data_IF_982546481818
#
_entry.id   IF_982546481818
#
_cell.length_a   1.000
_cell.length_b   1.000
_cell.length_c   1.000
_cell.angle_alpha   90.00
_cell.angle_beta   90.00
_cell.angle_gamma   90.00
#
_symmetry.space_group_name_H-M   'P 1'
#
loop_
_entity.id
_entity.type
_entity.pdbx_description
1 polymer ?
#
# COMPACT_ATOMS: atom_id res chain seq x y z
N UNK A 1 2.08 -21.66 9.44
CA UNK A 1 2.42 -21.45 8.19
C UNK A 1 1.32 -19.73 7.91
N UNK A 2 1.67 -18.78 7.29
CA UNK A 2 1.18 -17.23 7.82
C UNK A 2 0.30 -17.54 6.52
N UNK A 3 -1.02 -16.97 6.93
CA UNK A 3 -1.93 -16.86 5.65
C UNK A 3 -2.04 -15.70 5.08
N UNK A 4 -2.33 -15.47 3.48
CA UNK A 4 -2.14 -14.16 3.02
C UNK A 4 -3.11 -13.33 3.84
N UNK A 5 -2.75 -12.41 3.64
CA UNK A 5 -3.96 -10.98 4.14
C UNK A 5 -5.11 -11.37 2.77
N UNK A 6 -6.36 -11.43 2.94
CA UNK A 6 -7.44 -11.52 2.34
C UNK A 6 -8.09 -9.96 1.69
N UNK A 7 -8.41 -9.39 0.38
CA UNK A 7 -9.14 -8.35 0.30
C UNK A 7 -9.61 -7.54 1.23
N UNK A 8 -10.62 -8.39 2.05
CA UNK A 8 -11.38 -7.33 2.76
C UNK A 8 -10.19 -7.02 3.97
N UNK A 9 -8.90 -7.37 4.22
CA UNK A 9 -8.46 -6.54 5.59
C UNK A 9 -8.10 -5.16 4.78
N UNK A 10 -7.61 -5.20 3.62
CA UNK A 10 -7.27 -3.81 3.01
C UNK A 10 -8.21 -2.82 2.55
N UNK A 11 -9.78 -3.81 1.93
CA UNK A 11 -11.00 -2.69 2.16
C UNK A 11 -11.75 -2.54 3.62
N UNK A 12 -11.10 -1.42 3.94
CA UNK A 12 -11.45 -0.81 5.52
C UNK A 12 -10.76 0.54 5.41
N UNK A 13 -11.00 1.78 6.29
CA UNK A 13 -10.62 3.09 6.15
C UNK A 13 -8.92 2.82 6.11
N UNK A 14 -8.09 4.06 5.78
CA UNK A 14 -7.04 4.24 5.36
C UNK A 14 -6.27 3.65 7.03
N UNK A 15 -6.38 4.68 7.83
CA UNK A 15 -5.85 4.88 9.19
C UNK A 15 -6.33 3.29 9.91
N UNK A 16 -7.43 2.60 9.96
CA UNK A 16 -7.53 1.22 10.10
C UNK A 16 -6.44 0.45 10.07
N UNK A 17 -6.34 0.42 8.71
CA UNK A 17 -5.56 -1.07 7.90
C UNK A 17 -3.86 -0.19 8.06
N UNK A 18 -3.58 1.30 7.95
CA UNK A 18 -2.02 1.73 8.63
C UNK A 18 -1.94 1.04 9.84
N UNK A 19 -2.51 1.14 10.80
CA UNK A 19 -2.52 0.39 12.30
C UNK A 19 -2.54 -0.88 12.28
N UNK A 20 -3.10 -1.57 11.48
CA UNK A 20 -3.28 -3.12 11.38
C UNK A 20 -1.88 -3.37 10.58
N UNK A 21 -1.30 -2.73 9.80
CA UNK A 21 -0.09 -3.18 8.81
C UNK A 21 0.67 -3.13 10.06
N UNK A 22 1.11 -2.79 11.35
CA UNK A 22 2.28 -2.92 11.92
C UNK A 22 2.41 -4.54 12.87
N UNK A 23 3.15 -4.86 12.97
CA UNK A 23 3.51 -6.46 12.88
C UNK A 23 3.45 -7.48 11.69
N UNK A 24 2.45 -6.74 10.76
CA UNK A 24 2.35 -8.11 9.64
C UNK A 24 3.67 -8.20 9.11
N UNK A 25 3.29 -9.20 7.86
CA UNK A 25 4.96 -9.69 7.09
C UNK A 25 4.83 -9.26 5.91
N UNK A 26 5.51 -8.35 5.57
CA UNK A 26 5.72 -8.65 3.99
C UNK A 26 6.31 -9.75 3.48
N UNK A 27 6.02 -10.42 2.68
CA UNK A 27 6.72 -11.94 1.71
C UNK A 27 7.05 -11.73 0.40
N UNK A 28 8.17 -11.70 0.02
CA UNK A 28 8.37 -11.33 -1.52
C UNK A 28 9.10 -12.98 -2.30
N UNK A 29 8.37 -13.70 -2.61
CA UNK A 29 8.82 -14.52 -3.35
C UNK A 29 9.61 -14.10 -5.22
N UNK A 30 10.90 -14.80 -5.22
CA UNK A 30 11.08 -14.65 -6.46
C UNK A 30 11.87 -16.32 -6.77
N UNK A 31 11.42 -17.21 -7.16
CA UNK A 31 11.96 -18.23 -8.12
C UNK A 31 11.64 -19.52 -6.91
N UNK A 32 12.69 -19.82 -5.95
CA UNK A 32 12.70 -21.04 -5.38
C UNK A 32 13.14 -19.80 -3.73
N UNK A 33 13.88 -18.75 -3.99
CA UNK A 33 13.95 -17.77 -2.69
C UNK A 33 12.83 -17.19 -2.10
N UNK A 34 12.45 -16.97 -1.21
CA UNK A 34 11.78 -16.43 -0.05
C UNK A 34 11.84 -15.38 0.96
N UNK A 35 11.99 -14.21 0.95
CA UNK A 35 12.21 -13.21 1.91
C UNK A 35 11.05 -12.55 2.58
N UNK A 36 11.11 -12.41 3.95
CA UNK A 36 10.19 -12.30 4.72
C UNK A 36 10.68 -11.24 6.00
N UNK A 37 10.04 -10.04 5.83
CA UNK A 37 10.32 -8.95 6.63
C UNK A 37 9.12 -8.06 7.60
N UNK A 38 9.30 -8.65 8.85
CA UNK A 38 8.37 -7.40 9.33
C UNK A 38 7.74 -5.91 9.46
N UNK A 39 6.60 -5.77 8.69
CA UNK A 39 6.40 -4.10 8.84
C UNK A 39 6.03 -3.64 10.27
N UNK A 40 7.12 -2.42 10.29
CA UNK A 40 7.62 -1.74 11.61
C UNK A 40 7.20 -0.49 12.00
N UNK A 41 6.93 0.34 10.53
CA UNK A 41 6.28 1.18 9.98
C UNK A 41 5.74 1.47 8.91
N UNK A 42 4.71 2.40 8.62
CA UNK A 42 4.24 2.67 7.93
C UNK A 42 3.16 4.34 7.80
N UNK A 43 3.06 4.78 6.32
CA UNK A 43 2.54 6.24 6.41
C UNK A 43 1.32 5.83 6.10
N UNK A 44 0.24 6.79 6.45
CA UNK A 44 -1.29 7.19 5.56
C UNK A 44 -1.68 7.95 4.74
N UNK A 45 -1.92 8.21 3.50
CA UNK A 45 -2.14 8.92 2.92
C UNK A 45 -3.65 9.14 2.03
N UNK A 46 -4.54 9.76 3.18
CA UNK A 46 -6.41 9.30 3.29
C UNK A 46 -7.25 10.18 2.02
N UNK A 47 -6.05 9.74 0.83
CA UNK A 47 -7.28 10.05 -0.68
C UNK A 47 -7.54 12.31 -0.77
N UNK A 48 -8.50 12.76 -1.17
CA UNK A 48 -8.63 13.77 -1.80
C UNK A 48 -8.18 14.87 -0.44
N UNK A 49 -8.62 14.39 0.46
CA UNK A 49 -8.22 15.63 1.93
C UNK A 49 -7.32 15.92 2.22
N UNK A 50 -6.22 15.01 1.94
CA UNK A 50 -4.84 14.72 2.51
C UNK A 50 -4.05 15.45 1.15
N UNK A 51 -3.58 16.69 1.42
CA UNK A 51 -2.79 17.71 0.27
C UNK A 51 -1.31 16.83 0.20
N UNK A 52 -0.71 16.18 1.16
CA UNK A 52 0.45 15.30 0.93
C UNK A 52 -0.11 13.94 0.30
N UNK A 53 -1.03 13.25 -0.25
CA UNK A 53 -1.84 12.65 -1.16
C UNK A 53 -1.32 12.70 -2.40
N UNK A 54 -0.61 12.05 -3.10
CA UNK A 54 -1.24 11.87 -4.82
C UNK A 54 -2.38 11.65 -5.10
N UNK A 55 -3.37 11.24 -4.19
CA UNK A 55 -4.74 11.36 -4.62
C UNK A 55 -5.37 13.07 -4.38
N UNK A 56 -4.74 13.42 -4.23
CA UNK A 56 -5.45 14.67 -3.62
C UNK A 56 -6.01 16.03 -4.58
N UNK A 57 -5.41 15.83 -6.09
CA UNK A 57 -5.77 16.59 -7.31
C UNK A 57 -6.62 15.73 -7.87
N UNK A 58 -7.17 14.18 -7.32
CA UNK A 58 -7.85 13.32 -8.44
C UNK A 58 -6.96 12.58 -9.02
N UNK A 59 -7.60 11.69 -10.07
CA UNK A 59 -7.07 10.66 -11.04
C UNK A 59 -5.98 10.93 -12.01
N UNK A 60 -4.97 10.41 -12.40
CA UNK A 60 -3.72 10.71 -13.71
C UNK A 60 -3.41 9.25 -13.61
N UNK A 61 -2.63 9.25 -14.84
CA UNK A 61 -2.76 8.06 -15.15
C UNK A 61 -1.15 7.14 -14.37
N UNK A 62 -0.67 7.97 -13.96
CA UNK A 62 0.46 7.48 -12.71
C UNK A 62 -0.29 7.13 -11.32
N UNK A 63 -1.20 7.77 -11.11
CA UNK A 63 -1.96 7.13 -9.57
C UNK A 63 -3.16 6.00 -9.49
N UNK A 64 -3.60 6.16 -11.20
CA UNK A 64 -4.67 5.28 -11.28
C UNK A 64 -5.01 4.31 -10.77
N UNK A 65 -3.74 3.47 -9.96
CA UNK A 65 -3.71 2.26 -9.20
C UNK A 65 -4.52 2.95 -7.93
N UNK A 66 -4.36 3.97 -7.44
CA UNK A 66 -5.12 4.07 -5.89
C UNK A 66 -6.34 4.51 -6.20
N UNK A 67 -6.91 4.46 -7.13
CA UNK A 67 -8.62 4.56 -7.38
C UNK A 67 -9.20 3.32 -8.06
N UNK A 68 -8.30 2.66 -7.89
CA UNK A 68 -8.90 0.75 -8.54
C UNK A 68 -9.42 -0.17 -6.67
N UNK A 69 -9.37 -1.17 -6.96
CA UNK A 69 -9.65 -1.81 -6.01
C UNK A 69 -8.97 -2.27 -4.83
N UNK A 70 -9.11 -1.92 -3.34
CA UNK A 70 -8.06 -2.19 -2.06
C UNK A 70 -7.15 -3.72 -2.23
N UNK A 71 -5.85 -3.32 -1.87
CA UNK A 71 -5.31 -4.60 -1.94
C UNK A 71 -4.53 -4.75 -3.16
N UNK A 72 -4.62 -3.37 -3.84
CA UNK A 72 -4.11 -3.14 -5.10
C UNK A 72 -2.17 -2.74 -4.53
N UNK A 73 -1.35 -2.89 -5.56
CA UNK A 73 -0.01 -2.02 -5.22
C UNK A 73 -0.21 -0.87 -5.65
N UNK A 74 0.21 -0.23 -5.73
CA UNK A 74 0.99 1.44 -6.22
C UNK A 74 2.43 1.83 -5.64
N UNK A 75 2.86 1.58 -6.94
CA UNK A 75 4.59 1.38 -6.96
C UNK A 75 5.02 2.34 -7.63
N UNK A 76 5.72 3.27 -7.40
CA UNK A 76 6.05 4.72 -7.96
C UNK A 76 7.80 5.10 -8.03
N UNK A 77 7.94 5.53 -9.22
CA UNK A 77 9.61 6.37 -8.97
C UNK A 77 9.47 7.60 -8.49
N UNK A 78 10.19 7.75 -8.01
CA UNK A 78 10.95 8.80 -7.07
C UNK A 78 12.41 9.49 -7.06
N UNK A 79 12.52 10.41 -7.18
CA UNK A 79 13.61 11.51 -7.30
C UNK A 79 14.93 10.69 -8.35
N UNK A 80 14.38 9.95 -9.14
CA UNK A 80 15.32 9.34 -10.08
C UNK A 80 15.97 8.27 -9.94
N UNK A 81 15.98 7.79 -8.33
CA UNK A 81 16.69 6.94 -7.93
C UNK A 81 15.81 5.72 -6.86
N UNK A 82 14.73 5.98 -6.59
CA UNK A 82 14.41 5.12 -5.89
C UNK A 82 12.78 4.68 -5.86
N UNK A 83 11.93 3.52 -5.29
CA UNK A 83 10.79 2.80 -5.61
C UNK A 83 10.23 3.02 -4.29
N UNK A 84 9.26 3.70 -4.46
CA UNK A 84 8.24 3.67 -2.94
C UNK A 84 7.20 2.56 -3.25
N UNK A 85 6.66 1.87 -2.25
CA UNK A 85 5.68 0.37 -2.41
C UNK A 85 4.49 1.32 -1.26
N UNK A 86 3.60 1.50 -1.97
CA UNK A 86 1.99 2.00 -1.74
C UNK A 86 1.08 0.61 -1.68
N UNK A 87 0.57 0.46 -0.31
CA UNK A 87 -1.14 -0.54 -0.39
C UNK A 87 -2.07 0.51 -0.93
N UNK A 88 -3.28 0.29 -1.60
CA UNK A 88 -4.53 0.79 -1.65
C UNK A 88 -5.54 0.41 -0.58
N UNK A 89 -5.91 1.38 0.01
CA UNK A 89 -7.07 1.26 1.07
C UNK A 89 -8.29 1.72 0.73
N UNK A 90 -9.49 1.42 1.20
CA UNK A 90 -10.38 2.16 1.46
C UNK A 90 -11.57 1.42 2.17
N UNK A 91 -13.01 2.18 1.65
CA UNK A 91 -13.65 3.54 1.55
C UNK A 91 -12.55 4.23 3.18
#
# INVERSE_FOLDING_TARGET
>A
MGRVLPQKFFNRPTLTVALSLIGCVLVRRRGKRVVRMTITEVEAYDGFKDKASHAHRGETRRNAPMFGEAGSWYVYFTYGMHWMLNIVTGP
#
